data_IF_860452850578
#
_entry.id   IF_860452850578
#
_cell.length_a   1.000
_cell.length_b   1.000
_cell.length_c   1.000
_cell.angle_alpha   90.00
_cell.angle_beta   90.00
_cell.angle_gamma   90.00
#
_symmetry.space_group_name_H-M   'P 1'
#
loop_
_entity.id
_entity.type
_entity.pdbx_description
1 polymer ?
#
# COMPACT_ATOMS: atom_id res chain seq x y z
N UNK A 1 25.65 -16.21 -7.16
CA UNK A 1 24.43 -16.76 -5.62
C UNK A 1 24.03 -15.36 -5.88
N UNK A 2 22.40 -15.07 -6.27
CA UNK A 2 21.63 -14.01 -5.55
C UNK A 2 21.82 -13.12 -4.34
N UNK A 3 22.22 -12.37 -4.11
CA UNK A 3 22.20 -11.51 -2.74
C UNK A 3 21.20 -11.16 -2.30
N UNK A 4 20.87 -12.33 -1.08
CA UNK A 4 19.41 -12.20 -0.55
C UNK A 4 19.41 -11.13 0.46
N UNK A 5 20.68 -10.49 0.83
CA UNK A 5 21.16 -9.48 1.64
C UNK A 5 21.71 -8.28 1.04
N UNK A 6 21.16 -7.01 0.71
CA UNK A 6 21.52 -6.03 0.51
C UNK A 6 22.12 -4.56 1.42
N UNK A 7 23.37 -4.79 1.49
CA UNK A 7 23.93 -3.79 2.96
C UNK A 7 24.33 -2.71 1.77
N UNK A 8 24.28 -2.76 0.37
CA UNK A 8 25.12 -1.51 -0.23
C UNK A 8 24.52 -1.71 -1.59
N UNK A 9 24.33 -0.44 -2.38
CA UNK A 9 24.07 -0.60 -3.68
C UNK A 9 25.68 -0.01 -4.74
N UNK A 10 25.57 -0.20 -5.82
CA UNK A 10 26.50 0.30 -6.94
C UNK A 10 27.72 1.21 -6.27
N UNK A 11 29.11 0.90 -5.92
CA UNK A 11 29.84 1.95 -5.55
C UNK A 11 30.51 2.91 -6.75
N UNK A 12 29.93 2.27 -7.95
CA UNK A 12 30.56 3.07 -9.22
C UNK A 12 29.67 4.57 -9.82
N UNK A 13 28.12 4.25 -9.17
CA UNK A 13 27.15 5.29 -9.13
C UNK A 13 26.93 5.83 -7.41
N UNK A 14 26.88 7.72 -8.19
CA UNK A 14 27.45 8.50 -7.46
C UNK A 14 25.34 8.66 -6.25
N UNK A 15 25.09 7.49 -5.96
CA UNK A 15 23.31 7.52 -5.58
C UNK A 15 24.30 7.08 -4.22
N UNK A 16 22.87 7.04 -2.77
CA UNK A 16 23.17 6.96 -1.56
C UNK A 16 21.29 6.70 -1.25
N UNK A 17 21.06 6.02 -0.70
CA UNK A 17 19.71 6.28 0.04
C UNK A 17 19.46 6.42 1.66
N UNK A 18 18.90 7.27 1.79
CA UNK A 18 18.18 7.13 3.34
C UNK A 18 16.94 6.56 3.24
N UNK A 19 16.75 6.27 4.44
CA UNK A 19 15.43 4.60 4.99
C UNK A 19 15.46 5.39 5.93
N UNK A 20 14.24 4.82 6.32
CA UNK A 20 13.88 5.03 7.29
C UNK A 20 12.43 4.33 8.18
N UNK A 21 13.17 3.58 9.41
CA UNK A 21 12.26 2.78 9.71
C UNK A 21 11.04 3.02 10.91
N UNK A 22 9.79 2.51 10.85
CA UNK A 22 9.05 2.12 12.31
C UNK A 22 7.64 2.18 11.65
N UNK A 23 6.76 1.79 12.95
CA UNK A 23 5.37 1.93 13.24
C UNK A 23 5.11 1.32 14.39
N UNK A 24 4.08 1.36 15.04
CA UNK A 24 2.54 1.91 14.54
C UNK A 24 2.10 3.55 15.25
N UNK A 25 2.92 3.64 15.83
CA UNK A 25 2.48 4.99 16.22
C UNK A 25 2.17 6.40 15.47
N UNK A 26 1.70 7.00 15.94
CA UNK A 26 1.66 8.64 15.22
C UNK A 26 2.71 8.75 14.88
N UNK A 27 3.12 9.72 13.57
CA UNK A 27 4.45 10.31 13.92
C UNK A 27 3.67 11.99 13.13
N UNK A 28 4.39 12.65 13.27
CA UNK A 28 4.67 13.80 12.55
C UNK A 28 5.57 13.62 11.06
N UNK A 29 5.43 12.59 10.64
CA UNK A 29 6.63 11.94 9.61
C UNK A 29 6.39 13.54 8.18
N UNK A 30 5.40 14.47 7.74
CA UNK A 30 5.62 15.74 7.91
C UNK A 30 7.07 16.39 7.67
N UNK A 31 7.47 16.39 8.76
CA UNK A 31 8.98 16.97 9.53
C UNK A 31 9.99 16.39 8.73
N UNK A 32 10.29 14.78 8.47
CA UNK A 32 11.08 13.98 7.56
C UNK A 32 10.68 14.29 5.94
N UNK A 33 9.49 14.01 5.85
CA UNK A 33 9.21 14.43 4.31
C UNK A 33 9.36 16.04 3.68
N UNK A 34 8.91 17.03 5.04
CA UNK A 34 10.09 18.63 4.19
C UNK A 34 11.49 18.46 4.58
N UNK A 35 11.95 17.81 5.05
CA UNK A 35 13.49 17.61 5.47
C UNK A 35 14.24 17.06 4.29
N UNK A 36 13.68 16.10 3.82
CA UNK A 36 14.40 15.41 2.41
C UNK A 36 13.89 16.32 1.13
N UNK A 37 12.59 16.99 1.16
CA UNK A 37 12.18 17.85 -0.15
C UNK A 37 12.93 19.25 0.10
N UNK A 38 12.92 19.64 1.13
CA UNK A 38 14.31 20.41 1.11
C UNK A 38 15.76 20.52 0.67
N UNK A 39 16.37 19.07 -0.07
CA UNK A 39 17.12 19.12 -0.76
C UNK A 39 16.86 18.40 -1.94
N UNK A 40 15.90 18.30 -2.10
CA UNK A 40 15.22 17.71 -3.36
C UNK A 40 15.39 16.29 -3.53
N UNK A 41 15.31 15.37 -2.08
CA UNK A 41 15.62 13.98 -2.14
C UNK A 41 14.51 13.96 -1.72
N UNK A 42 14.18 11.92 -2.46
CA UNK A 42 13.04 11.06 -1.65
C UNK A 42 14.07 10.03 -1.02
N UNK A 43 13.12 9.71 -0.05
CA UNK A 43 13.62 8.64 0.93
C UNK A 43 12.49 7.56 0.54
N UNK A 44 13.56 6.10 1.42
CA UNK A 44 12.68 4.67 1.45
C UNK A 44 12.02 4.79 2.59
N UNK A 45 10.68 4.64 3.28
CA UNK A 45 10.54 4.23 4.54
C UNK A 45 9.92 2.96 4.70
N UNK A 46 10.41 2.15 5.66
CA UNK A 46 9.98 0.87 5.96
C UNK A 46 9.47 0.38 7.33
N UNK A 47 8.05 0.53 6.40
CA UNK A 47 6.72 0.54 7.98
C UNK A 47 6.14 -0.51 8.06
N UNK A 48 5.32 -0.62 9.08
CA UNK A 48 4.90 -1.70 9.87
C UNK A 48 3.63 -1.96 9.22
N UNK A 49 2.99 -2.71 9.05
CA UNK A 49 1.42 -3.32 8.29
C UNK A 49 0.99 -2.92 9.05
N UNK A 50 0.27 -2.74 10.63
CA UNK A 50 -0.30 -2.41 11.72
C UNK A 50 -0.57 -0.68 11.75
N UNK A 51 0.93 0.15 10.87
CA UNK A 51 0.65 1.33 10.57
C UNK A 51 0.19 2.05 9.01
N UNK A 52 -0.01 0.73 8.59
CA UNK A 52 -0.44 1.16 6.77
C UNK A 52 -2.08 1.05 6.95
N UNK A 53 -2.45 0.34 8.35
CA UNK A 53 -3.70 0.23 8.61
C UNK A 53 -4.48 1.46 9.35
N UNK A 54 -3.31 2.04 10.07
CA UNK A 54 -3.83 3.20 10.72
C UNK A 54 -3.62 4.52 10.33
N UNK A 55 -2.75 4.61 8.91
CA UNK A 55 -2.62 6.11 7.99
C UNK A 55 -2.70 5.34 6.71
N UNK A 56 -3.62 4.91 6.16
CA UNK A 56 -3.42 4.68 4.88
C UNK A 56 -3.74 5.95 3.69
N UNK A 57 -4.65 6.77 4.25
CA UNK A 57 -4.40 8.14 3.56
C UNK A 57 -2.53 8.96 3.76
N UNK A 58 -1.90 8.98 4.55
CA UNK A 58 -0.73 9.37 4.70
C UNK A 58 0.54 8.25 3.43
N UNK A 59 -0.37 7.06 3.83
CA UNK A 59 0.81 6.17 2.67
C UNK A 59 0.46 6.73 1.58
N UNK A 60 -0.37 7.09 0.52
CA UNK A 60 -0.93 7.25 -0.36
C UNK A 60 -0.21 9.01 -0.74
N UNK A 61 -0.75 9.63 0.54
CA UNK A 61 0.25 11.56 -0.04
C UNK A 61 2.04 11.16 0.32
N UNK A 62 2.54 10.27 1.00
CA UNK A 62 3.99 10.13 0.71
C UNK A 62 4.33 9.60 -0.99
N UNK A 63 3.79 8.01 -0.95
CA UNK A 63 3.70 8.04 -2.77
C UNK A 63 3.71 8.89 -3.48
N UNK A 64 2.41 10.00 -3.43
CA UNK A 64 2.18 11.05 -4.03
C UNK A 64 3.43 12.27 -4.03
N UNK A 65 4.16 12.67 -2.92
CA UNK A 65 5.23 13.60 -2.97
C UNK A 65 6.81 12.87 -3.13
N UNK A 66 6.43 11.40 -3.95
CA UNK A 66 7.69 10.57 -4.51
C UNK A 66 8.68 9.75 -3.89
N UNK A 67 8.06 9.46 -2.56
CA UNK A 67 8.83 8.71 -1.27
C UNK A 67 8.62 7.49 -1.81
N UNK A 68 9.46 6.32 -1.09
CA UNK A 68 9.26 5.15 -1.85
C UNK A 68 8.53 4.57 -0.38
N UNK A 69 7.97 3.24 -0.12
CA UNK A 69 7.04 2.95 1.22
C UNK A 69 7.65 1.23 0.49
N UNK A 70 7.96 0.72 1.40
CA UNK A 70 8.09 -1.37 1.55
C UNK A 70 7.49 -1.59 3.23
N UNK A 71 7.53 -2.68 3.36
CA UNK A 71 7.01 -3.73 4.66
C UNK A 71 8.69 -3.14 5.65
N UNK A 72 8.14 -3.33 7.01
CA UNK A 72 8.86 -3.57 7.62
C UNK A 72 8.29 -4.34 9.09
N UNK A 73 7.75 -5.79 8.20
CA UNK A 73 6.79 -6.62 9.06
C UNK A 73 5.81 -6.19 9.14
N UNK A 74 4.37 -6.86 9.93
CA UNK A 74 3.37 -6.73 10.12
C UNK A 74 3.28 -5.89 11.66
N UNK A 75 3.62 -6.59 12.79
CA UNK A 75 3.73 -6.39 14.43
C UNK A 75 5.36 -6.07 14.92
N UNK A 76 6.07 -5.81 14.06
CA UNK A 76 7.48 -5.41 14.25
C UNK A 76 8.08 -5.98 15.22
N UNK A 77 7.60 -7.99 15.02
CA UNK A 77 8.40 -9.07 16.29
C UNK A 77 10.24 -8.70 15.66
N UNK A 78 10.45 -9.42 16.72
CA UNK A 78 11.84 -10.30 16.52
C UNK A 78 11.92 -11.73 15.70
N UNK A 79 12.04 -11.56 14.43
CA UNK A 79 12.25 -12.45 13.21
C UNK A 79 12.71 -13.53 13.58
N UNK A 80 14.01 -13.54 14.67
CA UNK A 80 14.74 -14.60 15.10
C UNK A 80 14.00 -15.91 15.71
N UNK A 81 13.21 -14.87 16.53
CA UNK A 81 12.03 -15.80 17.36
C UNK A 81 10.80 -16.53 16.80
N UNK A 82 10.58 -16.57 15.51
CA UNK A 82 9.41 -17.28 15.39
C UNK A 82 9.74 -17.98 14.59
N UNK A 83 8.01 -18.96 14.61
CA UNK A 83 8.14 -20.11 13.53
C UNK A 83 7.93 -19.41 12.20
N UNK A 84 8.17 -20.59 11.35
CA UNK A 84 8.37 -20.68 9.93
C UNK A 84 6.50 -20.12 9.68
N UNK A 85 5.19 -20.76 10.02
CA UNK A 85 4.14 -20.20 10.11
C UNK A 85 4.13 -18.85 10.21
N UNK A 86 4.64 -18.24 10.97
CA UNK A 86 4.15 -16.85 11.83
C UNK A 86 5.12 -16.06 11.11
N UNK A 87 6.07 -16.79 10.66
CA UNK A 87 7.05 -15.50 9.75
C UNK A 87 6.27 -15.09 8.71
N UNK A 88 6.01 -16.55 7.62
CA UNK A 88 5.75 -16.17 6.40
C UNK A 88 3.61 -14.79 6.88
N UNK A 89 3.13 -14.87 7.59
CA UNK A 89 1.60 -14.36 8.34
C UNK A 89 2.19 -13.34 8.48
N UNK A 90 3.39 -12.83 8.64
CA UNK A 90 4.11 -11.44 9.17
C UNK A 90 4.17 -10.84 8.10
N UNK A 91 4.92 -11.32 6.75
CA UNK A 91 5.02 -10.89 5.25
C UNK A 91 3.67 -10.77 4.81
N UNK A 92 2.79 -12.01 4.61
CA UNK A 92 1.79 -12.33 3.76
C UNK A 92 0.96 -10.97 4.72
N UNK A 93 0.29 -10.61 5.94
CA UNK A 93 -0.56 -9.27 6.66
C UNK A 93 0.12 -7.82 6.19
N UNK A 94 1.47 -7.61 6.17
CA UNK A 94 2.06 -6.61 5.63
C UNK A 94 2.05 -6.23 4.10
N UNK A 95 2.01 -6.82 3.41
CA UNK A 95 1.88 -7.07 1.93
C UNK A 95 0.10 -6.59 1.82
N UNK A 96 -0.72 -6.98 2.81
CA UNK A 96 -1.81 -7.31 2.19
C UNK A 96 -2.63 -5.55 2.92
N UNK A 97 -1.67 -5.10 3.98
CA UNK A 97 -2.07 -3.77 4.82
C UNK A 97 -1.23 -2.81 3.27
N UNK A 98 -0.06 -3.28 3.30
CA UNK A 98 0.63 -2.13 2.01
C UNK A 98 -0.53 -1.85 0.90
N UNK A 99 -0.77 -2.93 0.36
CA UNK A 99 -1.73 -2.72 -1.13
C UNK A 99 -2.91 -2.58 -0.70
N UNK A 100 -3.79 -2.69 0.74
CA UNK A 100 -4.96 -2.01 0.80
C UNK A 100 -4.75 -0.33 1.11
N UNK A 101 -3.63 -0.37 1.81
CA UNK A 101 -3.34 1.67 2.04
C UNK A 101 -2.49 2.81 0.86
N UNK A 102 -1.84 1.66 0.21
CA UNK A 102 -1.50 2.24 -0.98
C UNK A 102 -2.41 2.09 -2.62
N UNK A 103 -3.09 1.04 -2.56
CA UNK A 103 -3.44 0.76 -3.86
C UNK A 103 -2.48 -0.12 -4.68
N UNK A 104 -1.68 -0.15 -4.64
CA UNK A 104 -0.13 -0.65 -5.63
C UNK A 104 0.16 -2.13 -4.66
N UNK A 105 1.19 -2.74 -5.48
CA UNK A 105 1.40 -3.80 -5.22
C UNK A 105 2.97 -3.93 -4.12
N UNK A 106 2.73 -4.53 -3.22
CA UNK A 106 4.08 -4.40 -2.23
C UNK A 106 5.34 -5.09 -2.87
N UNK A 107 6.71 -4.25 -2.62
CA UNK A 107 7.49 -4.20 -3.74
C UNK A 107 8.07 -5.20 -2.46
N UNK A 108 8.97 -6.10 -3.58
CA UNK A 108 9.72 -7.59 -2.89
C UNK A 108 11.04 -7.29 -2.49
N UNK A 109 10.81 -6.41 -1.56
CA UNK A 109 12.38 -6.12 -0.59
C UNK A 109 11.86 -5.89 0.66
N UNK A 110 12.55 -5.58 1.48
CA UNK A 110 12.09 -5.52 3.00
C UNK A 110 13.07 -5.07 4.36
N UNK A 111 12.96 -4.90 5.44
CA UNK A 111 14.28 -4.71 6.60
C UNK A 111 13.54 -5.54 7.88
N UNK A 112 13.99 -6.24 8.62
CA UNK A 112 13.48 -7.12 9.56
C UNK A 112 13.41 -5.93 10.95
N UNK A 113 12.87 -6.02 11.49
CA UNK A 113 13.13 -5.32 13.24
C UNK A 113 13.82 -5.96 13.80
N UNK A 114 14.88 -4.83 14.61
CA UNK A 114 15.89 -5.05 15.46
C UNK A 114 16.85 -6.01 14.27
N UNK A 115 16.78 -5.57 13.28
CA UNK A 115 17.94 -6.48 12.77
C UNK A 115 18.18 -8.00 13.20
N UNK A 116 16.98 -8.29 13.64
CA UNK A 116 16.79 -9.71 13.96
C UNK A 116 16.10 -11.03 13.20
N UNK A 117 16.91 -12.05 12.91
CA UNK A 117 16.98 -13.04 12.18
C UNK A 117 18.42 -13.88 12.34
N UNK A 118 17.60 -14.98 11.98
CA UNK A 118 18.75 -16.15 11.79
C UNK A 118 18.87 -17.07 10.64
N UNK A 119 20.24 -17.68 9.76
CA UNK A 119 20.36 -18.09 8.79
C UNK A 119 19.38 -18.57 7.99
N UNK A 120 18.50 -19.44 8.86
CA UNK A 120 17.12 -20.14 8.22
C UNK A 120 16.22 -19.23 7.81
N UNK A 121 15.88 -18.07 8.69
CA UNK A 121 15.02 -16.91 8.11
C UNK A 121 15.61 -16.04 6.96
N UNK A 122 16.80 -16.14 6.47
CA UNK A 122 17.26 -15.55 5.16
C UNK A 122 16.76 -16.73 3.84
N UNK A 123 16.74 -17.88 4.57
CA UNK A 123 16.35 -18.86 3.37
C UNK A 123 14.36 -19.06 3.18
N UNK A 124 13.94 -18.89 4.08
CA UNK A 124 12.06 -18.47 4.41
C UNK A 124 12.36 -17.19 3.44
N UNK A 125 12.72 -15.95 3.55
CA UNK A 125 12.77 -14.74 2.91
C UNK A 125 13.07 -14.90 1.35
N UNK A 126 14.30 -15.66 0.64
CA UNK A 126 14.29 -16.62 -0.52
C UNK A 126 13.34 -17.29 -1.06
N UNK A 127 12.62 -18.27 -0.01
CA UNK A 127 11.91 -18.51 -0.63
C UNK A 127 10.13 -17.71 -0.62
N UNK A 128 10.07 -16.91 -0.36
CA UNK A 128 9.08 -15.91 -0.67
C UNK A 128 9.30 -14.66 -1.22
N UNK A 129 10.38 -15.00 -2.18
CA UNK A 129 11.08 -14.05 -3.56
C UNK A 129 10.91 -12.42 -2.62
N UNK A 130 11.96 -12.71 -1.62
CA UNK A 130 11.95 -11.17 -0.86
C UNK A 130 13.77 -11.13 -0.95
N UNK A 131 14.25 -9.52 -1.03
CA UNK A 131 15.47 -9.27 -0.65
C UNK A 131 15.15 -8.46 0.71
N UNK A 132 16.28 -8.66 1.63
CA UNK A 132 16.73 -7.83 2.83
C UNK A 132 17.51 -6.75 2.65
N UNK A 133 17.36 -5.67 3.04
CA UNK A 133 17.60 -4.62 2.98
C UNK A 133 18.52 -4.18 4.06
N UNK A 134 19.78 -4.08 4.32
CA UNK A 134 20.26 -3.48 5.32
C UNK A 134 21.08 -2.40 4.90
N UNK A 135 21.98 -1.44 5.83
CA UNK A 135 22.92 -0.18 5.74
C UNK A 135 23.24 -0.03 7.32
N UNK A 136 23.65 0.82 6.87
CA UNK A 136 24.66 1.80 8.06
C UNK A 136 23.58 2.21 9.10
N UNK A 137 23.63 2.06 10.08
CA UNK A 137 22.94 2.39 11.39
C UNK A 137 23.13 3.49 12.12
N UNK A 138 22.76 5.03 11.94
CA UNK A 138 22.58 6.15 13.10
C UNK A 138 22.51 5.96 14.07
N UNK A 139 21.69 5.06 14.93
CA UNK A 139 21.80 5.45 16.50
C UNK A 139 20.80 6.45 16.92
N UNK A 140 20.02 6.83 15.81
CA UNK A 140 19.35 8.33 16.47
C UNK A 140 17.89 7.47 16.91
N UNK A 141 17.23 6.51 16.91
CA UNK A 141 16.74 5.58 18.24
C UNK A 141 17.68 5.86 19.15
N UNK A 142 18.35 6.27 20.22
CA UNK A 142 18.94 6.77 21.10
C UNK A 142 18.54 8.01 21.24
N UNK A 143 17.83 9.14 20.51
CA UNK A 143 17.63 10.19 20.95
C UNK A 143 18.89 11.19 20.80
N UNK A 144 20.30 11.01 20.41
CA UNK A 144 21.50 11.99 19.99
C UNK A 144 20.56 13.41 19.52
N UNK A 145 21.46 14.54 20.03
CA UNK A 145 21.26 15.64 18.92
C UNK A 145 21.59 15.79 17.61
N UNK A 146 21.06 16.70 16.36
CA UNK A 146 21.27 16.98 15.26
C UNK A 146 22.74 16.98 14.62
N UNK A 147 23.33 17.54 15.47
CA UNK A 147 24.53 17.38 15.39
C UNK A 147 25.42 16.44 15.36
N UNK A 148 24.97 15.97 16.40
CA UNK A 148 26.03 14.43 16.43
C UNK A 148 25.63 13.43 15.65
N UNK A 149 24.43 13.64 15.16
CA UNK A 149 23.87 12.82 14.11
C UNK A 149 24.68 12.52 12.54
N UNK A 150 25.01 14.19 12.41
CA UNK A 150 25.26 15.06 11.36
C UNK A 150 26.87 14.45 11.25
N UNK A 151 27.68 14.52 12.15
CA UNK A 151 28.92 14.17 12.38
C UNK A 151 29.32 12.91 12.22
N UNK A 152 28.34 11.89 12.72
CA UNK A 152 28.26 10.40 12.76
C UNK A 152 27.79 9.87 10.99
N UNK A 153 27.30 10.38 10.67
CA UNK A 153 26.53 9.89 9.12
C UNK A 153 27.33 10.72 8.07
N UNK A 154 28.41 11.83 8.06
CA UNK A 154 28.85 12.27 7.17
C UNK A 154 30.00 11.67 6.87
N UNK A 155 30.78 10.93 7.35
CA UNK A 155 32.06 10.05 6.93
C UNK A 155 31.45 9.06 6.10
N UNK A 156 30.11 7.90 6.12
CA UNK A 156 29.47 6.85 5.67
C UNK A 156 28.65 7.74 4.28
N UNK A 157 28.12 8.87 3.99
CA UNK A 157 28.22 9.21 3.17
C UNK A 157 29.32 8.53 1.55
N UNK A 158 28.90 8.06 1.14
CA UNK A 158 29.72 7.32 -0.13
C UNK A 158 29.06 6.63 -1.24
N UNK A 159 29.34 6.41 -1.84
CA UNK A 159 28.70 5.75 -3.42
C UNK A 159 27.85 4.48 -2.97
N UNK A 160 26.53 4.35 -3.16
CA UNK A 160 26.36 3.03 -2.99
C UNK A 160 25.59 2.83 -1.56
N UNK A 161 25.85 3.92 -0.52
CA UNK A 161 25.61 3.73 0.82
C UNK A 161 23.90 3.78 1.18
N UNK A 162 23.33 2.92 1.96
CA UNK A 162 22.08 2.42 2.54
C UNK A 162 22.84 3.01 4.46
N UNK A 163 21.57 4.37 4.42
CA UNK A 163 21.74 5.18 6.13
C UNK A 163 20.37 4.39 6.34
N UNK A 164 20.40 4.28 7.42
CA UNK A 164 18.94 3.74 8.41
C UNK A 164 18.98 4.50 9.48
N UNK A 165 18.01 5.25 9.42
CA UNK A 165 17.22 6.14 10.38
C UNK A 165 15.83 6.12 10.98
N UNK A 166 15.21 6.41 11.54
CA UNK A 166 13.83 5.58 12.37
C UNK A 166 12.63 7.06 12.00
N UNK A 167 11.70 6.73 11.83
CA UNK A 167 11.17 8.25 11.64
C UNK A 167 10.05 7.90 13.23
N UNK A 168 10.19 8.12 14.33
CA UNK A 168 9.80 8.29 15.58
C UNK A 168 9.62 9.33 16.33
N UNK A 169 8.93 8.66 17.39
CA UNK A 169 8.84 10.04 18.46
C UNK A 169 10.51 10.19 19.37
N UNK A 170 11.34 9.02 19.28
CA UNK A 170 12.87 9.35 19.84
C UNK A 170 13.31 9.90 18.83
N UNK A 171 13.23 9.73 18.09
CA UNK A 171 14.48 10.37 16.64
C UNK A 171 13.83 11.55 16.55
N UNK A 172 13.47 12.60 16.94
CA UNK A 172 12.85 13.74 16.99
C UNK A 172 13.48 14.61 16.37
N UNK A 173 14.58 14.18 16.36
CA UNK A 173 16.15 15.38 15.88
C UNK A 173 16.48 15.00 14.55
N UNK A 174 16.39 14.20 13.98
CA UNK A 174 16.38 12.91 12.53
C UNK A 174 15.92 14.02 11.34
N UNK A 175 15.02 14.95 11.22
CA UNK A 175 14.15 15.62 10.56
C UNK A 175 15.53 17.22 10.12
N UNK A 176 15.86 16.98 11.79
CA UNK A 176 17.29 18.05 11.36
C UNK A 176 18.41 18.02 10.89
N UNK A 177 18.91 16.84 10.71
CA UNK A 177 19.95 16.11 11.01
C UNK A 177 19.90 15.75 9.09
N UNK A 178 18.34 15.15 9.25
CA UNK A 178 18.24 14.62 7.24
C UNK A 178 18.68 16.15 6.26
N UNK A 179 17.91 17.07 7.31
CA UNK A 179 18.09 18.15 6.11
C UNK A 179 19.91 19.03 5.69
N UNK A 180 20.71 18.84 6.83
CA UNK A 180 21.82 19.09 7.12
C UNK A 180 22.53 17.76 6.13
N UNK A 181 22.27 16.42 5.91
CA UNK A 181 23.04 15.38 5.59
C UNK A 181 22.58 15.67 4.17
N UNK A 182 20.90 15.70 3.55
CA UNK A 182 20.86 16.02 2.48
C UNK A 182 21.87 17.30 1.88
N UNK A 183 22.30 18.28 2.36
CA UNK A 183 23.61 19.57 1.52
C UNK A 183 24.56 18.62 1.58
N UNK A 184 25.02 17.81 2.60
CA UNK A 184 26.29 16.89 2.68
C UNK A 184 26.31 16.13 1.57
N UNK A 185 25.01 15.37 0.98
CA UNK A 185 25.67 14.74 -0.04
C UNK A 185 25.89 15.47 -1.65
N UNK A 186 24.91 16.35 -1.73
CA UNK A 186 25.44 17.54 -2.68
C UNK A 186 26.67 17.54 -3.05
N UNK A 187 27.07 18.29 -1.70
CA UNK A 187 28.51 18.95 -1.59
C UNK A 187 29.03 17.36 -1.83
N UNK A 188 28.98 16.37 -2.23
CA UNK A 188 30.17 15.19 -2.32
C UNK A 188 29.83 14.48 -3.69
N UNK A 189 28.36 15.30 -4.12
CA UNK A 189 28.40 14.75 -5.97
C UNK A 189 27.49 13.26 -5.51
N UNK A 190 26.89 13.36 -4.36
CA UNK A 190 25.68 12.16 -4.24
C UNK A 190 24.06 12.43 -4.25
N UNK A 191 23.92 12.07 -5.05
CA UNK A 191 22.27 11.64 -5.06
C UNK A 191 21.57 10.66 -3.84
N UNK A 192 20.68 11.34 -3.32
CA UNK A 192 19.82 10.49 -2.58
C UNK A 192 18.49 10.35 -3.80
N UNK A 193 18.43 8.62 -3.63
CA UNK A 193 17.52 8.08 -4.20
C UNK A 193 16.76 7.18 -3.35
N UNK A 194 15.81 6.45 -3.76
CA UNK A 194 14.81 5.25 -3.25
C UNK A 194 15.51 4.07 -3.41
N UNK A 195 15.64 3.53 -2.60
CA UNK A 195 15.68 1.33 -2.72
C UNK A 195 16.08 1.25 -3.96
N UNK A 196 15.07 1.11 -4.04
CA UNK A 196 15.03 0.41 -5.79
C UNK A 196 15.60 0.80 -6.79
N UNK A 197 15.69 2.56 -6.84
CA UNK A 197 16.84 3.03 -7.91
C UNK A 197 17.93 2.70 -7.68
N UNK A 198 18.47 2.51 -6.52
CA UNK A 198 19.86 2.23 -5.94
C UNK A 198 20.06 0.46 -6.21
N UNK A 199 18.95 -0.18 -6.20
CA UNK A 199 18.63 -1.47 -6.55
C UNK A 199 18.87 -2.17 -7.98
N UNK A 200 18.67 -0.72 -8.93
CA UNK A 200 18.14 -1.20 -10.18
C UNK A 200 19.58 -0.70 -10.82
N UNK A 201 20.57 0.62 -10.06
CA UNK A 201 21.45 0.78 -10.43
C UNK A 201 22.79 -0.48 -10.58
N UNK A 202 22.37 -1.38 -9.66
CA UNK A 202 23.53 -2.44 -9.20
C UNK A 202 22.94 -3.48 -10.01
N UNK A 203 22.08 -3.37 -10.56
CA UNK A 203 21.29 -4.46 -12.32
C UNK A 203 20.46 -5.32 -10.73
N UNK A 204 19.96 -5.02 -10.23
CA UNK A 204 19.21 -5.64 -9.02
C UNK A 204 17.42 -5.00 -9.40
N UNK A 205 16.94 -5.86 -9.76
CA UNK A 205 15.52 -5.28 -10.07
C UNK A 205 14.56 -6.31 -8.62
N UNK A 206 14.20 -5.37 -7.89
CA UNK A 206 13.13 -5.33 -7.25
C UNK A 206 12.15 -6.10 -7.84
N UNK A 207 11.07 -7.04 -7.40
CA UNK A 207 9.64 -7.47 -8.08
C UNK A 207 8.44 -6.68 -6.94
N UNK A 208 7.37 -7.13 -7.62
CA UNK A 208 6.26 -6.71 -6.67
C UNK A 208 5.27 -7.99 -6.60
N UNK A 209 4.63 -7.88 -5.51
CA UNK A 209 3.69 -8.76 -4.91
C UNK A 209 2.45 -8.35 -4.61
N UNK A 210 1.14 -8.69 -6.00
CA UNK A 210 0.46 -8.50 -6.00
C UNK A 210 -0.66 -9.32 -5.50
N UNK A 211 -2.06 -9.27 -4.33
CA UNK A 211 -2.22 -10.13 -4.31
C UNK A 211 -4.17 -9.37 -4.45
N UNK A 212 -4.86 -10.97 -4.44
CA UNK A 212 -6.58 -10.61 -4.32
C UNK A 212 -7.06 -11.69 -4.07
N UNK A 213 -8.61 -10.65 -3.01
CA UNK A 213 -9.37 -11.96 -2.40
C UNK A 213 -10.21 -12.61 -4.16
N UNK A 214 -10.43 -13.59 -3.87
CA UNK A 214 -11.58 -14.47 -4.59
C UNK A 214 -12.74 -15.00 -4.49
N UNK A 215 -13.59 -15.50 -4.58
CA UNK A 215 -14.84 -15.98 -3.97
C UNK A 215 -15.96 -16.27 -4.90
N UNK A 216 -16.02 -17.63 -4.63
CA UNK A 216 -17.57 -18.37 -5.41
C UNK A 216 -18.76 -17.48 -5.33
N UNK A 217 -19.27 -17.23 -6.66
CA UNK A 217 -20.32 -16.36 -6.61
C UNK A 217 -21.85 -17.55 -6.05
N UNK A 218 -21.91 -17.48 -4.59
CA UNK A 218 -22.39 -18.46 -3.84
C UNK A 218 -24.00 -17.61 -3.61
N UNK A 219 -25.18 -18.08 -3.66
CA UNK A 219 -26.53 -17.36 -3.17
C UNK A 219 -27.36 -17.53 -2.14
N UNK A 220 -27.57 -16.83 -1.18
CA UNK A 220 -28.24 -17.25 -0.06
C UNK A 220 -29.32 -16.11 -0.10
N UNK A 221 -30.53 -16.36 -0.08
CA UNK A 221 -31.81 -15.32 0.00
C UNK A 221 -32.44 -14.63 -0.67
N UNK A 222 -32.71 -13.69 -0.79
CA UNK A 222 -33.36 -13.07 -1.92
C UNK A 222 -32.76 -11.66 -2.13
N UNK A 223 -33.12 -11.53 -3.39
CA UNK A 223 -31.65 -10.62 -4.10
C UNK A 223 -32.91 -9.43 -4.63
N UNK A 224 -32.65 -7.98 -4.04
CA UNK A 224 -33.61 -6.69 -4.98
C UNK A 224 -33.17 -6.25 -5.63
N UNK A 225 -33.23 -6.66 -6.98
CA UNK A 225 -32.48 -6.45 -8.42
C UNK A 225 -32.82 -4.95 -8.87
N UNK A 226 -34.14 -4.63 -8.18
CA UNK A 226 -35.23 -3.52 -8.83
C UNK A 226 -34.12 -2.17 -8.26
N UNK A 227 -33.47 -2.45 -7.39
CA UNK A 227 -32.57 -1.52 -6.20
C UNK A 227 -31.09 -1.04 -6.97
N UNK A 228 -30.79 -2.13 -8.07
CA UNK A 228 -29.39 -1.70 -8.78
C UNK A 228 -29.72 -1.38 -10.40
N UNK A 229 -29.47 -0.15 -10.52
CA UNK A 229 -29.61 0.64 -11.95
C UNK A 229 -28.13 0.89 -12.43
N UNK A 230 -28.42 0.75 -13.67
CA UNK A 230 -26.93 1.54 -14.86
C UNK A 230 -26.97 3.31 -14.15
N UNK A 231 -25.34 2.94 -14.01
CA UNK A 231 -24.84 4.33 -14.24
C UNK A 231 -25.20 5.34 -15.56
N UNK A 232 -26.13 5.78 -15.98
CA UNK A 232 -25.95 5.70 -17.62
C UNK A 232 -26.40 7.56 -17.83
N UNK A 233 -25.82 7.81 -18.25
CA UNK A 233 -26.04 9.45 -18.58
C UNK A 233 -25.55 10.74 -17.53
N UNK A 234 -25.12 11.70 -17.95
CA UNK A 234 -24.54 12.82 -17.78
C UNK A 234 -25.57 12.90 -15.83
N UNK A 235 -26.85 13.14 -15.90
CA UNK A 235 -27.35 13.02 -14.81
C UNK A 235 -27.74 12.16 -13.31
N UNK A 236 -27.42 10.73 -14.09
CA UNK A 236 -27.52 9.65 -12.64
C UNK A 236 -26.13 10.02 -12.24
N UNK A 237 -24.69 10.13 -13.28
CA UNK A 237 -23.21 10.28 -12.59
C UNK A 237 -23.03 11.63 -11.88
N UNK A 238 -23.77 12.82 -12.14
CA UNK A 238 -23.90 13.99 -11.19
C UNK A 238 -24.02 13.35 -9.98
N UNK A 239 -25.47 13.22 -9.88
CA UNK A 239 -26.12 12.54 -8.69
C UNK A 239 -25.61 11.59 -7.68
N UNK A 240 -25.10 10.57 -8.47
CA UNK A 240 -24.36 9.57 -8.08
C UNK A 240 -22.88 10.31 -7.35
N UNK A 241 -22.19 11.04 -8.03
CA UNK A 241 -20.94 12.23 -7.58
C UNK A 241 -21.16 12.73 -6.15
N UNK A 242 -22.46 13.29 -6.31
CA UNK A 242 -22.78 14.28 -5.24
C UNK A 242 -23.03 13.62 -4.00
N UNK A 243 -23.74 12.31 -4.13
CA UNK A 243 -24.52 11.60 -2.76
C UNK A 243 -23.01 10.88 -2.57
N UNK A 244 -22.01 10.40 -3.48
CA UNK A 244 -20.71 9.29 -2.77
C UNK A 244 -19.81 10.32 -2.46
N UNK A 245 -19.65 11.54 -2.64
CA UNK A 245 -18.91 12.86 -1.85
C UNK A 245 -19.11 12.60 -0.13
N UNK A 246 -20.26 12.81 0.04
CA UNK A 246 -21.31 12.87 1.83
C UNK A 246 -20.63 11.29 2.23
N UNK A 247 -20.03 10.48 1.27
CA UNK A 247 -20.05 8.95 2.24
C UNK A 247 -18.70 8.82 3.07
N UNK A 248 -18.09 9.74 2.77
CA UNK A 248 -16.41 9.66 3.89
C UNK A 248 -15.90 8.67 2.56
N UNK A 249 -15.82 8.04 1.50
CA UNK A 249 -14.73 7.09 0.65
C UNK A 249 -13.30 7.91 0.46
N UNK A 250 -12.78 7.32 1.32
CA UNK A 250 -11.26 7.65 1.31
C UNK A 250 -10.43 7.84 -0.04
N UNK A 251 -10.61 7.37 -1.42
CA UNK A 251 -10.61 7.46 -2.43
C UNK A 251 -11.33 8.89 -2.91
N UNK A 252 -12.74 9.50 -2.34
CA UNK A 252 -13.12 10.91 -2.96
C UNK A 252 -11.72 11.69 -2.27
N UNK A 253 -11.81 13.07 -3.35
CA UNK A 253 -10.69 13.82 -2.85
C UNK A 253 -11.51 15.13 -2.48
N UNK A 254 -10.55 15.71 -1.49
CA UNK A 254 -11.00 16.39 -0.50
C UNK A 254 -10.77 17.97 -0.84
N UNK A 255 -11.01 19.39 -0.43
CA UNK A 255 -11.27 20.10 -0.31
C UNK A 255 -11.85 21.07 -2.09
N UNK A 256 -10.50 22.60 -2.29
CA UNK A 256 -11.22 22.98 -3.77
C UNK A 256 -12.01 22.30 -5.00
N UNK A 257 -13.03 21.60 -5.36
CA UNK A 257 -13.03 20.88 -6.81
C UNK A 257 -13.26 20.03 -6.32
N UNK A 258 -13.15 19.18 -5.32
CA UNK A 258 -13.49 17.93 -4.94
C UNK A 258 -15.08 17.51 -6.18
N UNK A 259 -16.20 17.67 -6.13
CA UNK A 259 -16.79 17.25 -6.53
C UNK A 259 -16.43 17.36 -8.21
N UNK A 260 -16.03 18.19 -8.60
CA UNK A 260 -15.55 18.06 -10.22
C UNK A 260 -14.46 17.08 -10.50
N UNK A 261 -13.04 17.03 -9.43
CA UNK A 261 -11.85 15.86 -10.25
C UNK A 261 -13.36 14.62 -9.66
N UNK A 262 -13.88 14.34 -8.56
CA UNK A 262 -14.66 12.87 -8.12
C UNK A 262 -15.43 12.87 -9.33
N UNK A 263 -16.33 13.83 -9.76
CA UNK A 263 -17.73 13.25 -11.39
C UNK A 263 -16.02 13.20 -12.60
N UNK A 264 -15.25 13.46 -12.50
CA UNK A 264 -14.27 13.06 -13.58
C UNK A 264 -13.42 11.43 -13.40
N UNK A 265 -13.75 11.00 -12.01
CA UNK A 265 -12.68 10.02 -11.85
C UNK A 265 -13.94 8.79 -12.29
N UNK A 266 -15.41 9.16 -11.49
CA UNK A 266 -16.13 8.57 -11.90
C UNK A 266 -16.94 7.96 -13.25
N UNK A 267 -16.49 9.82 -13.90
CA UNK A 267 -16.82 9.15 -15.76
C UNK A 267 -15.98 8.17 -16.76
N UNK A 268 -14.44 7.62 -15.94
CA UNK A 268 -13.87 6.80 -16.73
C UNK A 268 -14.20 5.70 -16.39
N UNK A 269 -15.01 5.56 -15.60
CA UNK A 269 -15.81 3.97 -15.69
C UNK A 269 -16.88 4.03 -16.63
N UNK A 270 -17.86 5.03 -16.86
CA UNK A 270 -18.57 4.99 -18.05
C UNK A 270 -18.02 4.92 -19.18
N UNK A 271 -17.18 5.07 -19.55
CA UNK A 271 -15.98 5.20 -21.00
C UNK A 271 -15.66 3.92 -21.27
N UNK A 272 -15.35 2.88 -20.49
CA UNK A 272 -14.72 1.66 -19.79
C UNK A 272 -15.46 0.65 -20.86
N UNK A 273 -16.77 0.56 -22.15
CA UNK A 273 -17.08 -0.23 -23.21
C UNK A 273 -18.07 -0.74 -22.50
N UNK A 274 -18.59 -1.91 -23.46
CA UNK A 274 -19.99 -2.58 -23.14
C UNK A 274 -19.69 -4.25 -22.05
N UNK A 275 -18.31 -4.30 -21.67
CA UNK A 275 -17.90 -5.29 -20.59
C UNK A 275 -18.02 -5.04 -19.37
N UNK A 276 -18.22 -3.49 -19.37
CA UNK A 276 -17.98 -2.76 -17.81
C UNK A 276 -19.57 -2.77 -17.00
N UNK A 277 -19.71 -3.05 -16.46
CA UNK A 277 -21.21 -2.89 -15.68
C UNK A 277 -20.94 -1.75 -14.64
N UNK A 278 -21.63 -0.54 -14.92
CA UNK A 278 -21.66 0.49 -13.82
C UNK A 278 -22.56 0.83 -13.36
N UNK A 279 -23.14 0.45 -12.05
CA UNK A 279 -24.39 0.47 -11.23
C UNK A 279 -23.85 0.66 -10.01
N UNK A 280 -25.65 1.43 -9.52
CA UNK A 280 -25.65 2.15 -8.50
C UNK A 280 -26.86 1.63 -7.18
N UNK A 281 -26.85 0.92 -6.32
CA UNK A 281 -27.67 0.58 -5.41
C UNK A 281 -28.54 2.57 -4.97
N UNK A 282 -29.66 2.32 -5.36
CA UNK A 282 -30.65 3.55 -4.30
C UNK A 282 -31.79 2.57 -3.93
N UNK A 283 -32.08 3.45 -2.41
CA UNK A 283 -33.51 3.87 -1.97
C UNK A 283 -34.04 5.15 -1.61
N UNK A 284 -35.52 5.46 -1.44
CA UNK A 284 -35.41 6.57 -1.27
C UNK A 284 -35.36 8.25 -2.04
N UNK A 285 -35.15 7.83 -3.37
CA UNK A 285 -34.00 8.91 -4.16
C UNK A 285 -32.69 9.38 -3.97
N UNK A 286 -32.11 8.29 -3.03
CA UNK A 286 -30.49 8.57 -2.70
C UNK A 286 -29.61 7.25 -3.32
N UNK A 287 -28.41 7.64 -3.55
CA UNK A 287 -27.95 6.79 -3.59
C UNK A 287 -26.85 6.11 -2.30
N UNK A 288 -26.79 4.33 -2.42
CA UNK A 288 -25.97 4.14 -1.02
C UNK A 288 -25.00 3.28 -1.18
N UNK A 289 -24.51 2.77 -2.53
CA UNK A 289 -23.55 2.55 -3.03
C UNK A 289 -23.77 2.45 -4.65
N UNK A 290 -22.20 2.18 -4.87
CA UNK A 290 -22.19 1.93 -6.45
C UNK A 290 -21.11 0.29 -6.74
N UNK A 291 -21.28 0.14 -7.86
CA UNK A 291 -19.92 -0.99 -8.27
C UNK A 291 -19.66 -0.61 -9.45
N UNK A 292 -18.40 -1.06 -10.12
CA UNK A 292 -17.42 -0.86 -11.40
C UNK A 292 -17.26 -2.34 -11.35
N UNK A 293 -17.08 -3.47 -12.43
CA UNK A 293 -17.01 -4.60 -12.26
C UNK A 293 -17.08 -4.66 -13.83
N UNK A 294 -16.05 -5.66 -14.43
CA UNK A 294 -15.74 -6.36 -15.59
C UNK A 294 -15.62 -7.60 -15.77
N UNK A 295 -15.80 -8.16 -16.78
CA UNK A 295 -15.78 -9.90 -17.00
C UNK A 295 -13.99 -10.35 -17.69
N UNK A 296 -13.27 -10.91 -16.83
CA UNK A 296 -12.00 -11.10 -17.37
C UNK A 296 -11.86 -12.25 -17.31
N UNK A 297 -11.43 -13.38 -18.36
CA UNK A 297 -11.08 -14.79 -18.27
C UNK A 297 -12.20 -15.73 -17.54
N UNK A 298 -13.39 -15.34 -17.46
CA UNK A 298 -14.32 -16.04 -16.68
C UNK A 298 -14.53 -15.55 -15.13
N UNK A 299 -14.07 -14.67 -15.10
CA UNK A 299 -14.37 -14.25 -13.50
C UNK A 299 -14.94 -12.47 -13.95
N UNK A 300 -15.56 -12.17 -12.86
CA UNK A 300 -16.06 -10.91 -12.30
C UNK A 300 -15.20 -10.21 -11.59
N UNK A 301 -14.61 -9.15 -12.13
CA UNK A 301 -13.93 -8.69 -11.59
C UNK A 301 -14.27 -7.37 -10.95
N UNK A 302 -13.99 -7.17 -9.63
CA UNK A 302 -14.70 -5.51 -8.88
C UNK A 302 -13.67 -4.84 -9.22
N UNK A 303 -13.91 -3.73 -10.11
CA UNK A 303 -12.68 -2.67 -10.37
C UNK A 303 -12.89 -1.55 -9.45
N UNK A 304 -14.27 -0.65 -9.12
CA UNK A 304 -14.23 -0.33 -7.85
C UNK A 304 -15.37 -0.34 -7.51
N UNK A 305 -15.97 -0.21 -5.87
CA UNK A 305 -16.86 0.04 -5.29
C UNK A 305 -17.21 1.24 -4.18
N UNK A 306 -18.17 1.90 -3.93
CA UNK A 306 -18.28 2.61 -2.22
C UNK A 306 -19.24 1.84 -1.73
N UNK A 307 -19.55 2.55 -0.51
CA UNK A 307 -20.90 2.53 0.14
C UNK A 307 -21.09 3.64 0.90
N UNK A 308 -22.28 4.13 1.42
CA UNK A 308 -22.72 5.38 2.47
C UNK A 308 -22.36 5.31 3.52
N UNK A 309 -22.41 3.54 3.70
CA UNK A 309 -21.73 3.67 5.53
C UNK A 309 -20.61 2.66 5.74
N UNK A 310 -19.63 3.22 6.93
CA UNK A 310 -18.78 2.07 7.71
C UNK A 310 -19.44 1.11 8.11
N UNK A 311 -20.72 0.98 8.72
CA UNK A 311 -21.25 0.19 9.21
C UNK A 311 -21.64 -1.07 8.04
N UNK A 312 -21.18 -2.27 9.17
CA UNK A 312 -20.36 -3.71 8.63
C UNK A 312 -20.86 -4.27 7.95
N UNK A 313 -22.18 -3.50 7.05
CA UNK A 313 -23.42 -4.85 6.35
C UNK A 313 -23.62 -3.97 5.09
N UNK A 314 -23.01 -2.40 4.57
CA UNK A 314 -23.26 -2.11 3.53
C UNK A 314 -22.44 -2.94 2.20
N UNK A 315 -21.35 -3.06 2.47
CA UNK A 315 -20.28 -4.06 1.65
C UNK A 315 -20.96 -5.30 1.27
N UNK A 316 -21.85 -5.95 1.99
CA UNK A 316 -22.81 -7.07 1.58
C UNK A 316 -23.78 -6.91 0.69
N UNK A 317 -24.45 -5.79 0.40
CA UNK A 317 -25.22 -5.87 -0.80
C UNK A 317 -24.46 -5.50 -2.25
N UNK A 318 -22.55 -5.17 -1.76
CA UNK A 318 -22.23 -5.17 -2.97
C UNK A 318 -21.61 -6.41 -3.94
N UNK A 319 -21.59 -7.31 -2.34
CA UNK A 319 -21.04 -8.80 -2.77
C UNK A 319 -22.40 -9.65 -2.97
N UNK A 320 -23.42 -9.78 -2.95
CA UNK A 320 -24.74 -9.86 -3.13
C UNK A 320 -24.99 -9.32 -4.85
N UNK A 321 -25.13 -8.23 -5.03
CA UNK A 321 -25.01 -7.89 -6.35
C UNK A 321 -23.91 -8.59 -7.07
N UNK A 322 -22.82 -8.89 -6.60
CA UNK A 322 -21.47 -9.58 -7.32
C UNK A 322 -21.31 -10.93 -7.60
N UNK A 323 -22.33 -11.67 -6.43
CA UNK A 323 -22.61 -12.98 -6.37
C UNK A 323 -24.12 -13.58 -7.54
N UNK A 324 -25.03 -12.63 -7.57
CA UNK A 324 -25.83 -12.34 -8.25
C UNK A 324 -25.57 -12.56 -9.78
N UNK A 325 -24.90 -11.21 -10.01
CA UNK A 325 -24.34 -11.24 -11.26
C UNK A 325 -23.47 -11.71 -12.03
N UNK A 326 -22.32 -12.32 -11.49
CA UNK A 326 -21.68 -13.41 -11.77
C UNK A 326 -22.94 -14.97 -12.23
N UNK A 327 -23.49 -15.40 -10.79
CA UNK A 327 -23.92 -16.70 -11.54
C UNK A 327 -25.15 -16.11 -13.11
N UNK A 328 -25.51 -15.09 -13.12
CA UNK A 328 -26.03 -14.51 -14.05
C UNK A 328 -25.10 -14.57 -15.62
N UNK A 329 -23.97 -14.18 -15.40
CA UNK A 329 -22.92 -14.46 -16.67
C UNK A 329 -21.93 -15.53 -16.55
N UNK A 330 -22.59 -16.62 -15.87
CA UNK A 330 -21.97 -17.97 -15.61
C UNK A 330 -20.59 -17.55 -15.18
N UNK A 331 -19.83 -16.87 -14.83
CA UNK A 331 -18.36 -16.62 -14.41
C UNK A 331 -18.46 -17.44 -12.80
N UNK A 332 -17.28 -17.96 -13.09
CA UNK A 332 -16.83 -18.92 -11.68
C UNK A 332 -16.32 -18.55 -10.49
N UNK A 333 -15.71 -17.23 -10.37
CA UNK A 333 -15.09 -16.45 -9.59
C UNK A 333 -15.42 -14.61 -9.34
N UNK A 334 -15.66 -14.45 -8.35
CA UNK A 334 -15.77 -13.19 -8.36
C UNK A 334 -14.51 -12.63 -7.62
N UNK A 335 -14.07 -11.62 -8.03
CA UNK A 335 -12.15 -11.10 -7.97
C UNK A 335 -12.31 -9.64 -7.63
N UNK A 336 -11.45 -9.26 -6.31
CA UNK A 336 -11.16 -7.80 -5.98
C UNK A 336 -9.52 -7.74 -5.91
N UNK A 337 -9.01 -6.59 -5.80
CA UNK A 337 -7.68 -6.13 -5.27
C UNK A 337 -8.25 -5.30 -4.25
N UNK A 338 -10.04 -4.94 -3.94
CA UNK A 338 -9.99 -3.54 -2.78
C UNK A 338 -9.69 -4.13 -1.82
N UNK A 339 -10.28 -4.03 -0.53
CA UNK A 339 -10.93 -4.18 0.65
C UNK A 339 -10.47 -6.06 1.08
N UNK A 340 -9.41 -6.35 0.52
CA UNK A 340 -9.60 -8.07 0.20
C UNK A 340 -9.49 -9.05 2.00
N UNK A 341 -9.15 -8.15 2.33
CA UNK A 341 -9.35 -8.73 4.22
C UNK A 341 -10.67 -8.63 4.54
N UNK A 342 -11.77 -7.64 4.72
CA UNK A 342 -12.68 -7.35 4.77
C UNK A 342 -14.01 -8.30 3.58
N UNK A 343 -13.53 -8.30 2.94
CA UNK A 343 -14.30 -8.99 1.51
C UNK A 343 -14.23 -10.44 2.02
N UNK A 344 -12.69 -11.16 2.35
CA UNK A 344 -12.78 -12.42 2.68
C UNK A 344 -13.42 -12.85 4.00
N UNK A 345 -12.94 -11.79 5.10
CA UNK A 345 -13.98 -11.93 6.29
C UNK A 345 -15.68 -11.88 6.28
N UNK A 346 -15.95 -11.31 5.37
CA UNK A 346 -17.42 -10.91 4.53
C UNK A 346 -18.39 -12.50 4.25
N UNK A 347 -17.03 -12.48 3.13
CA UNK A 347 -17.50 -13.85 2.36
C UNK A 347 -17.53 -15.15 3.71
N UNK A 348 -16.38 -15.39 4.48
CA UNK A 348 -16.38 -16.49 5.66
C UNK A 348 -18.25 -16.27 6.63
N UNK A 349 -18.25 -14.86 6.72
CA UNK A 349 -19.53 -14.94 7.72
C UNK A 349 -20.93 -15.23 6.38
N UNK A 350 -20.81 -14.98 5.38
CA UNK A 350 -21.94 -15.32 4.36
C UNK A 350 -21.94 -16.99 4.04
N UNK A 351 -20.83 -17.43 4.62
CA UNK A 351 -20.72 -18.65 4.16
C UNK A 351 -20.27 -19.33 2.34
N UNK A 352 -19.56 -17.88 1.94
CA UNK A 352 -19.15 -18.24 0.61
C UNK A 352 -17.75 -18.78 0.64
N UNK A 353 -17.35 -19.53 0.11
CA UNK A 353 -16.05 -20.10 -0.11
C UNK A 353 -15.07 -19.29 -0.69
N UNK A 354 -14.29 -18.50 -0.29
CA UNK A 354 -13.22 -17.37 -0.32
C UNK A 354 -12.07 -17.90 -0.25
N UNK A 355 -10.80 -17.26 -0.91
CA UNK A 355 -9.41 -17.03 -0.20
C UNK A 355 -8.80 -15.84 -0.71
N UNK A 356 -7.16 -15.85 0.00
CA UNK A 356 -6.53 -14.55 -0.57
C UNK A 356 -5.33 -14.98 -1.03
N UNK A 357 -4.68 -14.95 -2.44
CA UNK A 357 -4.35 -15.69 -3.30
C UNK A 357 -2.65 -14.52 -4.07
N UNK A 358 -2.22 -14.98 -4.23
CA UNK A 358 -1.15 -14.37 -5.01
C UNK A 358 -1.75 -13.65 -6.47
N UNK A 359 -1.95 -12.94 -7.20
CA UNK A 359 -2.36 -12.97 -8.71
C UNK A 359 -1.06 -13.31 -9.52
N UNK A 360 -1.23 -14.42 -10.13
CA UNK A 360 0.00 -14.87 -10.82
C UNK A 360 0.07 -13.40 -12.09
N UNK A 361 1.41 -13.33 -12.38
CA UNK A 361 1.68 -12.00 -13.50
C UNK A 361 1.91 -12.63 -14.97
#
# INVERSE_FOLDING_TARGET
MKKSVITRGNPEVSHCAFTFDDGPMRIPIDAWLDALEQGGACGTFFLTGEWFDRYPAKAREMIARGHELTTHTYHHRRMADVTKAVFFEELKLAELAYQEATGRPAPTFMRFPYASYREENLIWLEEWNYLLIEGEDTVDWSGPPSAELVERVVPKLVNGSIIIFHANEIAKETPQAVKSLVHHTLAKGLAVVPVSELLNADGISAGERRWQVRFKPTFQGSFHSEQWKPVEGEDELRKLAADSLEWGNPKAPTGSGAYRKWLQALSTHVQSGSETRFVARSFADQHWAYVCASVRGGELVLEDFATKESHADALVYVLQWAAHEALTLGCEWITSTLDMRRIYKLCEQMGFDAEIVLQEG
#
